data_IF_841710632005
#
_entry.id   IF_841710632005
#
_cell.length_a   1.000
_cell.length_b   1.000
_cell.length_c   1.000
_cell.angle_alpha   90.00
_cell.angle_beta   90.00
_cell.angle_gamma   90.00
#
_symmetry.space_group_name_H-M   'P 1'
#
loop_
_entity.id
_entity.type
_entity.pdbx_description
1 polymer ?
#
# COMPACT_ATOMS: atom_id res chain seq x y z
N UNK A 1 16.36 62.05 -25.98
CA UNK A 1 15.96 62.04 -24.40
C UNK A 1 15.74 61.23 -23.65
N UNK A 2 16.47 61.09 -22.64
CA UNK A 2 16.58 59.77 -21.48
C UNK A 2 15.42 59.48 -20.91
N UNK A 3 14.56 59.00 -20.95
CA UNK A 3 13.32 58.39 -20.05
C UNK A 3 13.73 57.52 -18.96
N UNK A 4 13.34 58.36 -17.86
CA UNK A 4 13.70 57.78 -16.76
C UNK A 4 12.23 56.94 -16.08
N UNK A 5 11.65 55.80 -15.83
CA UNK A 5 10.89 55.10 -15.41
C UNK A 5 11.06 55.42 -13.97
N UNK A 6 10.30 55.95 -12.88
CA UNK A 6 10.23 55.79 -11.82
C UNK A 6 8.66 54.82 -11.07
N UNK A 7 9.07 54.17 -9.93
CA UNK A 7 7.90 53.59 -9.31
C UNK A 7 6.98 55.03 -8.62
N UNK A 8 5.97 54.79 -8.15
CA UNK A 8 5.03 55.37 -7.36
C UNK A 8 5.91 55.87 -6.40
N UNK A 9 6.65 55.54 -5.46
CA UNK A 9 7.32 55.28 -4.24
C UNK A 9 8.41 56.77 -4.56
N UNK A 10 9.38 55.83 -5.92
CA UNK A 10 10.55 56.90 -6.23
C UNK A 10 9.65 58.59 -6.53
N UNK A 11 8.70 58.86 -7.35
CA UNK A 11 7.62 59.54 -7.53
C UNK A 11 7.48 60.58 -6.38
N UNK A 12 6.97 59.79 -5.12
CA UNK A 12 6.47 60.54 -4.34
C UNK A 12 7.86 60.76 -3.49
N UNK A 13 8.98 60.20 -3.49
CA UNK A 13 10.31 60.52 -2.82
C UNK A 13 10.64 62.24 -3.27
N UNK A 14 10.96 62.10 -4.67
CA UNK A 14 11.27 62.95 -5.42
C UNK A 14 10.72 64.47 -5.32
N UNK A 15 9.16 63.91 -5.79
CA UNK A 15 8.25 65.79 -4.69
C UNK A 15 8.51 66.07 -3.33
N UNK A 16 8.75 65.45 -2.36
CA UNK A 16 9.04 65.57 -0.72
C UNK A 16 10.25 66.07 -1.32
N UNK A 17 11.37 65.53 -1.77
CA UNK A 17 12.66 65.66 -1.40
C UNK A 17 13.14 67.37 -2.10
N UNK A 18 12.11 67.32 -3.42
CA UNK A 18 12.46 68.73 -4.22
C UNK A 18 11.86 69.85 -3.42
N UNK A 19 10.48 69.85 -2.29
CA UNK A 19 10.04 70.77 -1.75
C UNK A 19 11.04 70.87 -0.88
N UNK A 20 12.00 69.63 -0.41
CA UNK A 20 12.78 70.40 1.10
C UNK A 20 14.26 70.70 0.58
N UNK A 21 14.73 71.04 -0.81
CA UNK A 21 15.57 71.40 -1.66
C UNK A 21 14.79 73.08 -1.17
N UNK A 22 13.86 73.19 -2.09
CA UNK A 22 13.21 74.50 -2.07
C UNK A 22 12.97 75.21 -0.87
N UNK A 23 13.26 74.65 0.19
CA UNK A 23 12.71 75.21 1.37
C UNK A 23 11.52 75.46 2.30
N UNK A 24 10.75 74.75 1.30
CA UNK A 24 9.67 74.64 1.68
C UNK A 24 8.89 73.85 2.62
N UNK A 25 10.16 72.68 3.18
CA UNK A 25 9.56 72.02 4.47
C UNK A 25 11.88 71.56 4.59
N UNK A 26 11.40 71.37 6.57
CA UNK A 26 12.32 70.85 6.90
C UNK A 26 12.75 69.19 6.90
N UNK A 27 14.07 69.10 7.26
CA UNK A 27 14.47 67.92 7.21
C UNK A 27 13.43 66.94 7.94
N UNK A 28 13.33 67.19 8.95
CA UNK A 28 12.02 66.32 10.09
C UNK A 28 10.87 65.99 9.57
N UNK A 29 9.97 67.40 9.32
CA UNK A 29 8.96 67.07 8.43
C UNK A 29 8.76 66.05 7.33
N UNK A 30 10.16 66.31 6.34
CA UNK A 30 10.61 65.53 5.16
C UNK A 30 10.48 63.64 5.61
N UNK A 31 10.93 63.41 6.83
CA UNK A 31 11.30 62.42 7.42
C UNK A 31 10.21 61.75 7.71
N UNK A 32 8.98 62.62 8.29
CA UNK A 32 7.95 62.05 8.64
C UNK A 32 6.68 61.77 7.30
N UNK A 33 6.79 62.57 6.57
CA UNK A 33 6.02 61.95 5.51
C UNK A 33 6.91 60.93 4.28
N UNK A 34 8.05 60.73 4.10
CA UNK A 34 8.30 59.61 4.14
C UNK A 34 8.44 58.49 4.66
N UNK A 35 8.69 58.84 5.66
CA UNK A 35 8.64 57.15 6.82
C UNK A 35 9.90 57.09 6.92
N UNK A 36 10.49 57.87 6.93
CA UNK A 36 12.36 57.84 6.72
C UNK A 36 13.03 58.58 7.71
N UNK A 37 14.26 57.98 8.39
CA UNK A 37 15.16 58.86 9.37
C UNK A 37 15.87 60.07 8.28
N UNK A 38 16.04 61.19 9.31
CA UNK A 38 16.52 62.31 9.01
C UNK A 38 17.90 62.20 8.38
N UNK A 39 18.66 60.99 8.57
CA UNK A 39 19.66 60.62 8.06
C UNK A 39 19.35 60.58 6.28
N UNK A 40 18.79 59.40 6.39
CA UNK A 40 18.42 58.98 4.89
C UNK A 40 17.48 60.03 4.59
N UNK A 41 16.96 61.31 4.77
CA UNK A 41 16.66 62.53 3.95
C UNK A 41 17.68 63.44 3.79
N UNK A 42 18.67 63.89 4.42
CA UNK A 42 19.99 64.18 4.27
C UNK A 42 20.37 63.53 2.83
N UNK A 43 20.63 62.27 3.06
CA UNK A 43 21.55 61.72 1.89
C UNK A 43 20.75 61.59 0.60
N UNK A 44 19.58 61.62 0.50
CA UNK A 44 18.62 61.38 -0.52
C UNK A 44 18.79 62.96 -1.02
N UNK A 45 18.46 64.25 -0.26
CA UNK A 45 18.32 65.51 -0.53
C UNK A 45 19.92 65.61 -1.39
N UNK A 46 21.23 64.99 -0.90
CA UNK A 46 22.44 64.88 -1.62
C UNK A 46 22.40 64.88 -2.80
N UNK A 47 22.35 63.72 -3.19
CA UNK A 47 22.10 62.26 -4.36
C UNK A 47 21.21 62.91 -5.38
N UNK A 48 19.69 63.69 -5.32
CA UNK A 48 19.11 64.37 -6.17
C UNK A 48 19.83 66.02 -6.34
N UNK A 49 20.43 66.32 -5.56
CA UNK A 49 21.42 67.49 -5.80
C UNK A 49 22.45 67.35 -7.14
N UNK A 50 22.80 66.03 -6.67
CA UNK A 50 24.32 65.73 -7.58
C UNK A 50 23.87 65.17 -9.13
N UNK A 51 22.21 63.66 -8.72
CA UNK A 51 22.73 63.43 -9.74
C UNK A 51 20.51 63.41 -10.41
N UNK A 52 19.86 64.95 -10.03
CA UNK A 52 18.83 65.22 -10.00
C UNK A 52 18.28 63.75 -10.00
N UNK A 53 17.05 63.48 -10.80
CA UNK A 53 15.90 62.44 -10.66
C UNK A 53 16.53 61.33 -10.43
N UNK A 54 18.12 61.02 -11.30
CA UNK A 54 18.79 59.86 -10.91
C UNK A 54 19.03 59.44 -9.65
N UNK A 55 19.37 59.82 -8.64
CA UNK A 55 20.03 60.21 -7.24
C UNK A 55 18.84 59.27 -6.49
N UNK A 56 17.28 59.16 -7.16
CA UNK A 56 16.27 58.28 -6.21
C UNK A 56 16.59 57.13 -6.82
N UNK A 57 16.98 56.63 -7.74
CA UNK A 57 17.05 55.14 -8.07
C UNK A 57 17.65 54.45 -7.42
N UNK A 58 17.21 53.02 -7.19
CA UNK A 58 18.45 52.32 -6.86
C UNK A 58 19.32 51.90 -7.38
N UNK A 59 20.77 52.10 -6.41
CA UNK A 59 21.92 51.73 -7.02
C UNK A 59 22.06 50.10 -8.08
N UNK A 60 21.40 49.00 -7.53
CA UNK A 60 21.57 48.30 -8.02
C UNK A 60 20.03 47.98 -9.17
N UNK A 61 19.62 49.19 -9.56
CA UNK A 61 18.50 48.58 -10.99
C UNK A 61 19.29 48.77 -12.07
N UNK A 62 19.04 47.26 -12.32
CA UNK A 62 19.25 46.82 -13.73
C UNK A 62 20.52 46.33 -13.74
N UNK A 63 21.10 45.94 -12.54
CA UNK A 63 22.41 45.47 -11.92
C UNK A 63 21.42 44.02 -11.80
N UNK A 64 22.68 42.69 -12.35
CA UNK A 64 22.26 41.34 -11.93
C UNK A 64 22.60 41.43 -10.25
N UNK A 65 22.14 40.39 -9.37
CA UNK A 65 22.37 40.10 -7.97
C UNK A 65 23.72 39.32 -8.03
N UNK A 66 24.61 40.04 -6.84
CA UNK A 66 25.77 38.74 -6.95
C UNK A 66 25.63 37.54 -6.75
N UNK A 67 24.80 36.88 -5.96
CA UNK A 67 24.04 35.65 -6.08
C UNK A 67 23.37 35.43 -7.60
N UNK A 68 23.49 35.79 -8.75
CA UNK A 68 23.18 35.28 -9.79
C UNK A 68 24.16 34.30 -10.20
N UNK A 69 23.29 32.88 -10.90
CA UNK A 69 24.07 31.83 -11.08
C UNK A 69 24.70 32.12 -12.88
N UNK A 70 25.81 31.49 -13.06
CA UNK A 70 26.90 32.13 -14.10
C UNK A 70 25.78 31.37 -15.41
N UNK A 71 26.05 31.95 -16.92
CA UNK A 71 25.01 31.33 -18.12
C UNK A 71 25.66 29.91 -17.98
N UNK A 72 27.20 30.06 -18.37
CA UNK A 72 27.34 28.39 -18.33
C UNK A 72 27.28 27.55 -17.81
N UNK A 73 27.08 27.90 -16.24
CA UNK A 73 26.78 26.87 -15.05
C UNK A 73 25.01 26.46 -15.89
N UNK A 74 24.14 28.08 -15.94
CA UNK A 74 22.95 27.55 -15.96
C UNK A 74 22.68 26.85 -16.82
N UNK A 75 23.47 26.64 -18.21
CA UNK A 75 23.23 26.25 -19.65
C UNK A 75 23.78 25.01 -19.12
N UNK A 76 24.46 24.62 -18.59
CA UNK A 76 25.11 22.98 -18.36
C UNK A 76 23.93 22.19 -17.28
N UNK A 77 23.13 23.16 -16.35
CA UNK A 77 21.82 22.92 -15.51
C UNK A 77 20.93 22.65 -16.63
N UNK A 78 20.17 23.42 -17.22
CA UNK A 78 19.40 23.39 -18.17
C UNK A 78 19.44 22.06 -19.38
N UNK A 79 20.92 21.87 -20.02
CA UNK A 79 20.86 20.71 -20.54
C UNK A 79 20.99 19.26 -20.04
N UNK A 80 21.30 19.03 -18.69
CA UNK A 80 21.01 18.28 -17.88
C UNK A 80 19.40 17.98 -17.48
N UNK A 81 18.42 18.64 -17.23
CA UNK A 81 17.01 18.98 -16.66
C UNK A 81 16.73 18.21 -17.85
N UNK A 82 16.98 19.10 -19.33
CA UNK A 82 16.26 18.02 -20.68
C UNK A 82 16.45 16.57 -20.53
N UNK A 83 17.84 16.73 -20.77
CA UNK A 83 17.71 15.25 -20.76
C UNK A 83 17.80 13.97 -19.78
N UNK A 84 17.86 14.44 -18.30
CA UNK A 84 17.58 13.06 -17.72
C UNK A 84 16.63 13.31 -16.26
N UNK A 85 16.09 14.84 -16.65
CA UNK A 85 15.61 15.01 -15.23
C UNK A 85 14.13 16.02 -15.32
N UNK A 86 13.77 15.89 -16.83
CA UNK A 86 12.61 16.90 -17.20
C UNK A 86 10.94 16.28 -16.33
N UNK A 87 10.98 15.17 -15.97
CA UNK A 87 9.91 14.76 -15.08
C UNK A 87 9.93 14.94 -13.47
N UNK A 88 11.01 15.65 -12.80
CA UNK A 88 11.54 15.64 -11.73
C UNK A 88 11.07 16.95 -10.89
N UNK A 89 10.42 16.68 -9.64
CA UNK A 89 10.08 17.84 -8.90
C UNK A 89 11.42 18.58 -8.65
N UNK A 90 10.87 20.03 -8.80
CA UNK A 90 12.44 20.88 -8.20
C UNK A 90 13.71 20.78 -7.41
N UNK A 91 12.83 19.67 -6.11
CA UNK A 91 13.70 19.44 -5.12
C UNK A 91 14.38 18.19 -4.88
N UNK A 92 13.84 17.08 -6.44
CA UNK A 92 14.65 16.09 -6.28
C UNK A 92 15.34 16.21 -7.66
N UNK A 93 15.11 17.03 -8.69
CA UNK A 93 16.12 17.49 -9.37
C UNK A 93 17.51 18.07 -8.74
N UNK A 94 17.37 18.60 -7.77
CA UNK A 94 18.66 19.77 -7.05
C UNK A 94 19.59 18.52 -6.33
N UNK A 95 18.57 17.43 -5.74
CA UNK A 95 19.59 16.30 -4.80
C UNK A 95 20.57 15.71 -6.03
N UNK A 96 19.42 15.50 -7.59
CA UNK A 96 20.39 14.74 -8.30
C UNK A 96 21.37 15.51 -8.92
N UNK A 97 20.94 16.38 -9.34
CA UNK A 97 22.31 17.25 -9.86
C UNK A 97 23.30 17.43 -8.86
N UNK A 98 23.13 17.49 -7.21
CA UNK A 98 24.30 17.25 -6.52
C UNK A 98 24.86 16.09 -6.79
N UNK A 99 24.18 14.99 -6.14
CA UNK A 99 24.82 13.48 -6.28
C UNK A 99 25.44 13.40 -7.68
N UNK A 100 24.76 13.47 -8.71
CA UNK A 100 25.59 12.70 -9.78
C UNK A 100 26.14 14.17 -10.85
N UNK A 101 26.20 15.53 -10.35
CA UNK A 101 27.15 15.88 -11.14
C UNK A 101 27.73 17.37 -10.47
N UNK A 102 27.90 16.78 -8.88
CA UNK A 102 28.14 17.55 -7.70
C UNK A 102 27.90 19.22 -8.27
N UNK A 103 26.54 19.63 -8.69
CA UNK A 103 25.85 21.24 -8.91
C UNK A 103 25.19 20.95 -7.97
N UNK A 104 25.54 21.91 -6.73
CA UNK A 104 24.86 22.07 -5.69
C UNK A 104 24.42 23.36 -5.54
N UNK A 105 23.14 23.23 -5.68
CA UNK A 105 22.06 24.84 -6.17
C UNK A 105 20.56 24.54 -4.78
N UNK A 106 20.58 25.73 -4.90
CA UNK A 106 19.09 25.67 -3.50
C UNK A 106 17.68 25.29 -4.62
N UNK A 107 16.53 24.29 -3.85
CA UNK A 107 15.84 23.79 -4.78
C UNK A 107 15.03 25.22 -5.20
N UNK A 108 14.76 26.29 -5.09
CA UNK A 108 14.16 27.32 -5.43
C UNK A 108 14.58 28.09 -6.78
N UNK A 109 16.38 27.95 -6.67
CA UNK A 109 17.15 28.54 -7.97
C UNK A 109 16.55 26.87 -9.07
N UNK A 110 16.56 26.27 -9.01
CA UNK A 110 16.55 24.74 -9.70
C UNK A 110 14.85 25.34 -9.96
N UNK A 111 13.58 25.44 -9.69
CA UNK A 111 12.14 24.93 -9.23
C UNK A 111 12.31 26.80 -10.45
N UNK A 112 13.18 27.68 -10.46
CA UNK A 112 12.84 28.75 -10.91
C UNK A 112 13.35 28.59 -12.46
N UNK A 113 14.71 28.41 -12.56
CA UNK A 113 14.79 27.37 -14.15
C UNK A 113 13.79 26.29 -14.78
N UNK A 114 13.30 25.15 -13.93
CA UNK A 114 12.68 24.92 -14.42
C UNK A 114 11.05 25.11 -14.69
N UNK A 115 10.57 26.28 -14.06
CA UNK A 115 9.26 26.91 -14.19
C UNK A 115 9.89 27.98 -16.42
N UNK A 116 10.80 28.83 -15.71
CA UNK A 116 11.80 29.48 -17.10
C UNK A 116 11.67 28.69 -18.24
N UNK A 117 12.12 26.94 -18.48
CA UNK A 117 12.18 26.02 -19.57
C UNK A 117 11.14 25.63 -19.78
N UNK A 118 9.76 26.00 -19.21
CA UNK A 118 8.76 25.00 -19.10
C UNK A 118 8.68 23.70 -18.49
N UNK A 119 9.91 22.99 -17.72
CA UNK A 119 9.25 22.02 -17.34
C UNK A 119 8.88 21.55 -16.02
N UNK A 120 8.63 23.12 -15.18
CA UNK A 120 8.09 22.49 -13.98
C UNK A 120 6.65 23.65 -14.36
N UNK A 121 5.47 23.06 -13.59
CA UNK A 121 4.42 24.15 -13.56
C UNK A 121 3.88 24.19 -11.39
N UNK A 122 3.51 25.59 -11.36
CA UNK A 122 3.31 25.29 -9.83
C UNK A 122 1.85 24.92 -9.62
N UNK A 123 1.52 23.77 -8.80
CA UNK A 123 0.52 23.71 -8.54
C UNK A 123 -0.35 24.66 -7.74
N UNK A 124 -1.60 25.38 -8.44
CA UNK A 124 -2.47 26.08 -7.78
C UNK A 124 -2.79 25.34 -6.11
N UNK A 125 -2.33 26.44 -4.78
CA UNK A 125 -3.02 25.46 -3.91
C UNK A 125 -4.82 25.74 -4.03
N UNK A 126 -5.16 24.77 -3.88
CA UNK A 126 -6.44 24.41 -3.64
C UNK A 126 -6.62 24.39 -1.86
N UNK A 127 -7.76 25.25 -2.01
CA UNK A 127 -8.68 25.63 -0.60
C UNK A 127 -8.68 24.44 0.22
N UNK A 128 -7.97 24.02 0.91
CA UNK A 128 -8.24 22.83 1.95
C UNK A 128 -8.79 22.96 3.00
N UNK A 129 -9.87 22.39 3.53
CA UNK A 129 -10.76 22.85 4.78
C UNK A 129 -10.08 23.08 5.71
N UNK A 130 -10.46 23.88 6.32
CA UNK A 130 -9.52 23.97 7.62
C UNK A 130 -9.48 23.31 9.10
N UNK A 131 -10.20 22.01 8.89
CA UNK A 131 -10.59 21.15 9.93
C UNK A 131 -10.39 20.05 9.31
N UNK A 132 -8.71 19.73 10.04
CA UNK A 132 -8.07 18.48 9.57
C UNK A 132 -7.62 18.37 11.38
N UNK A 133 -8.07 17.23 12.02
CA UNK A 133 -7.48 16.51 13.18
C UNK A 133 -6.50 15.74 12.85
N UNK A 134 -5.59 16.10 13.24
CA UNK A 134 -4.18 16.00 13.06
C UNK A 134 -4.27 14.71 14.53
N UNK A 135 -3.78 12.96 14.22
CA UNK A 135 -3.47 12.35 14.74
C UNK A 135 -2.39 12.20 15.09
N UNK A 136 -1.91 12.40 16.48
CA UNK A 136 -0.71 12.54 16.99
C UNK A 136 0.46 10.81 16.52
N UNK A 137 1.49 10.87 16.45
CA UNK A 137 2.39 9.79 16.00
C UNK A 137 2.24 9.15 17.67
N UNK A 138 2.41 7.33 17.36
CA UNK A 138 2.99 6.31 18.52
C UNK A 138 4.35 7.14 19.37
N UNK A 139 4.19 6.46 19.85
CA UNK A 139 5.44 7.31 20.90
C UNK A 139 6.80 6.80 20.70
N UNK A 140 6.45 5.18 20.61
CA UNK A 140 7.92 4.31 20.32
C UNK A 140 7.88 3.63 18.94
N UNK A 141 9.00 3.09 18.62
CA UNK A 141 9.10 2.19 17.09
C UNK A 141 8.47 1.05 17.44
N UNK A 142 7.85 0.43 16.18
CA UNK A 142 7.37 -0.64 16.15
C UNK A 142 5.96 -0.51 17.10
N UNK A 143 5.50 0.43 17.89
CA UNK A 143 4.33 0.09 18.55
C UNK A 143 3.43 0.02 17.45
N UNK A 144 3.09 0.56 16.41
CA UNK A 144 2.48 0.96 15.16
C UNK A 144 3.12 0.72 13.98
N UNK A 145 2.80 -0.03 12.94
CA UNK A 145 3.46 -0.48 11.56
C UNK A 145 2.04 -0.07 10.62
N UNK A 146 2.14 0.81 9.84
CA UNK A 146 1.25 0.94 8.43
C UNK A 146 1.48 0.35 7.43
N UNK A 147 0.76 -0.51 6.88
CA UNK A 147 0.57 -1.52 5.82
C UNK A 147 -0.22 -1.37 4.76
N UNK A 148 0.46 -1.23 3.92
CA UNK A 148 -0.21 -1.01 2.20
C UNK A 148 0.13 -1.47 1.32
N UNK A 149 -0.87 -1.67 0.69
CA UNK A 149 0.08 -1.98 -1.19
C UNK A 149 -0.24 -0.52 -2.38
N UNK A 150 0.62 -0.61 -3.40
CA UNK A 150 0.50 0.46 -4.18
C UNK A 150 0.81 -0.44 -5.73
N UNK A 151 -0.40 -0.19 -6.10
CA UNK A 151 -0.76 -0.48 -7.93
C UNK A 151 -0.02 0.77 -8.66
N UNK A 152 1.00 0.35 -9.44
CA UNK A 152 1.72 1.33 -10.52
C UNK A 152 2.33 1.35 -11.06
N UNK A 153 2.95 1.67 -12.22
CA UNK A 153 3.87 1.16 -13.61
C UNK A 153 5.21 1.55 -12.82
N UNK A 154 5.59 1.09 -11.89
CA UNK A 154 6.43 1.24 -11.30
C UNK A 154 8.38 1.22 -11.96
N UNK A 155 8.18 0.06 -13.04
CA UNK A 155 9.05 -0.09 -13.89
C UNK A 155 9.00 0.91 -15.35
N UNK A 156 7.98 1.59 -15.43
CA UNK A 156 7.68 1.70 -16.78
C UNK A 156 7.87 0.84 -17.62
N UNK A 157 8.29 1.25 -18.91
CA UNK A 157 8.43 0.43 -20.07
C UNK A 157 9.75 -0.32 -20.15
N UNK A 158 10.52 -0.55 -18.99
CA UNK A 158 11.67 -1.33 -18.76
C UNK A 158 11.23 -2.76 -18.42
N UNK A 159 10.28 -3.35 -17.85
CA UNK A 159 9.96 -4.18 -17.79
C UNK A 159 8.66 -5.06 -18.48
N UNK A 160 8.97 -6.14 -18.44
CA UNK A 160 7.83 -6.91 -19.26
C UNK A 160 6.16 -6.98 -18.23
N UNK A 161 6.12 -6.70 -17.29
CA UNK A 161 5.37 -6.91 -15.86
C UNK A 161 4.24 -5.17 -16.15
N UNK A 162 3.83 -4.79 -16.92
CA UNK A 162 3.01 -3.16 -16.68
C UNK A 162 2.88 -3.21 -15.12
N UNK A 163 1.84 -3.21 -14.54
CA UNK A 163 1.42 -2.59 -13.33
C UNK A 163 2.16 -4.02 -12.66
N UNK A 164 2.34 -3.34 -11.24
CA UNK A 164 3.65 -4.22 -10.17
C UNK A 164 3.06 -3.80 -9.08
N UNK A 165 2.39 -4.36 -8.01
CA UNK A 165 2.33 -3.93 -6.26
C UNK A 165 3.59 -4.29 -5.83
N UNK A 166 3.65 -2.42 -5.02
CA UNK A 166 4.60 -2.15 -4.42
C UNK A 166 4.24 -2.71 -2.59
N UNK A 167 4.32 -3.54 -1.85
CA UNK A 167 4.01 -3.38 -0.38
C UNK A 167 5.15 -3.23 0.49
N UNK A 168 3.98 -1.85 0.89
CA UNK A 168 4.91 -1.23 2.20
C UNK A 168 4.80 -1.26 3.50
N UNK A 169 5.57 -1.17 4.36
CA UNK A 169 5.34 -1.34 6.15
C UNK A 169 6.24 0.12 6.73
N UNK A 170 5.63 1.43 6.95
CA UNK A 170 5.89 2.56 7.31
C UNK A 170 5.43 2.46 9.29
N UNK A 171 6.70 2.55 9.66
CA UNK A 171 6.60 3.03 11.23
C UNK A 171 5.94 4.47 11.67
N UNK A 172 4.67 3.99 12.30
CA UNK A 172 3.93 5.37 12.74
C UNK A 172 4.91 6.35 13.14
N UNK A 173 5.48 5.73 14.51
CA UNK A 173 6.18 6.60 15.27
C UNK A 173 7.06 7.40 14.89
N UNK A 174 8.48 6.37 14.21
CA UNK A 174 9.30 6.79 13.17
C UNK A 174 9.10 7.73 11.41
N UNK A 175 7.97 7.33 11.16
CA UNK A 175 7.95 7.54 9.71
C UNK A 175 8.79 6.72 8.44
N UNK A 176 9.63 5.91 9.16
CA UNK A 176 10.87 4.97 8.88
C UNK A 176 9.84 4.07 7.56
N UNK A 177 10.66 4.08 6.57
CA UNK A 177 10.13 2.76 5.20
C UNK A 177 10.84 1.65 6.51
N UNK A 178 10.18 0.45 7.59
CA UNK A 178 10.61 -0.16 7.90
C UNK A 178 11.29 -1.44 6.85
N UNK A 179 10.59 -1.89 5.64
CA UNK A 179 10.35 -2.77 4.54
C UNK A 179 9.07 -2.24 3.68
N UNK A 180 10.09 -2.77 2.22
CA UNK A 180 9.26 -2.75 1.50
C UNK A 180 9.80 -3.51 0.32
N UNK A 181 8.61 -4.67 -0.43
CA UNK A 181 9.10 -5.63 -1.48
C UNK A 181 7.97 -4.91 -2.88
N UNK A 182 8.50 -5.20 -3.97
CA UNK A 182 7.76 -5.59 -5.28
C UNK A 182 6.60 -7.07 -4.88
N UNK A 183 5.81 -7.20 -5.56
CA UNK A 183 5.21 -8.04 -5.68
C UNK A 183 4.21 -8.27 -7.33
N UNK A 184 3.94 -8.98 -7.92
CA UNK A 184 3.64 -9.27 -9.05
C UNK A 184 1.83 -8.56 -8.91
N UNK A 185 1.45 -9.13 -7.59
CA UNK A 185 -0.37 -8.49 -7.19
C UNK A 185 0.23 -8.58 -5.84
N UNK A 186 -1.11 -8.10 -5.05
CA UNK A 186 -1.62 -8.07 -3.76
C UNK A 186 -2.41 -8.84 -3.27
N UNK A 187 -2.00 -10.50 -3.31
CA UNK A 187 -2.43 -11.48 -2.57
C UNK A 187 -2.09 -12.08 -1.26
N UNK A 188 -2.52 -13.18 -0.80
CA UNK A 188 -2.50 -13.47 0.49
C UNK A 188 -1.12 -13.86 1.07
N UNK A 189 -0.71 -14.86 -0.53
CA UNK A 189 0.71 -15.43 -0.40
C UNK A 189 1.63 -14.35 -0.59
N UNK A 190 1.66 -13.20 -1.61
CA UNK A 190 2.38 -12.27 -1.43
C UNK A 190 2.40 -11.85 0.07
N UNK A 191 1.84 -11.23 0.87
CA UNK A 191 1.74 -10.78 1.94
C UNK A 191 2.11 -11.33 2.63
N UNK A 192 1.66 -12.59 2.56
CA UNK A 192 2.46 -13.58 4.33
C UNK A 192 3.68 -13.58 3.71
N UNK A 193 4.83 -13.76 2.27
CA UNK A 193 5.62 -14.28 2.48
C UNK A 193 6.78 -12.36 2.86
N UNK A 194 5.59 -11.06 2.37
CA UNK A 194 6.14 -10.12 3.12
C UNK A 194 6.43 -9.73 4.53
N UNK A 195 5.16 -10.74 5.24
CA UNK A 195 5.67 -10.61 6.88
C UNK A 195 6.26 -11.71 7.45
N UNK A 196 6.26 -12.80 6.75
CA UNK A 196 7.28 -13.46 7.08
C UNK A 196 8.89 -12.94 7.26
N UNK A 197 9.10 -12.39 5.89
CA UNK A 197 10.22 -11.83 5.95
C UNK A 197 10.33 -10.54 6.94
N UNK A 198 9.55 -9.64 7.29
CA UNK A 198 9.02 -8.66 8.26
C UNK A 198 9.62 -9.41 9.64
N UNK A 199 8.67 -10.03 9.91
CA UNK A 199 8.98 -10.58 11.40
C UNK A 199 10.24 -11.50 11.89
N UNK A 200 10.66 -12.25 10.98
CA UNK A 200 12.45 -12.64 10.89
C UNK A 200 13.27 -11.92 11.35
N UNK A 201 13.54 -10.68 10.18
CA UNK A 201 14.10 -9.39 10.65
C UNK A 201 13.72 -8.16 11.47
N UNK A 202 12.73 -8.23 11.88
CA UNK A 202 12.25 -6.70 12.89
C UNK A 202 11.91 -7.39 14.11
N UNK A 203 10.85 -8.47 14.05
CA UNK A 203 10.42 -9.24 14.84
C UNK A 203 9.04 -8.90 15.04
N UNK A 204 8.20 -9.36 16.06
CA UNK A 204 6.56 -8.71 16.10
C UNK A 204 6.28 -7.06 16.20
N UNK A 205 5.92 -6.29 15.51
CA UNK A 205 5.73 -5.03 15.76
C UNK A 205 4.22 -5.23 16.94
N UNK A 206 3.84 -4.20 17.73
CA UNK A 206 2.59 -4.55 18.80
C UNK A 206 1.37 -4.48 18.17
N UNK A 207 1.77 -3.77 16.77
CA UNK A 207 -0.13 -3.31 15.99
C UNK A 207 0.20 -3.08 14.33
N UNK A 208 -0.60 -3.46 13.76
CA UNK A 208 -0.52 -3.41 12.48
C UNK A 208 -1.81 -2.54 11.70
N UNK A 209 -1.59 -1.58 11.30
CA UNK A 209 -3.34 -0.53 10.43
C UNK A 209 -3.18 -0.87 9.26
N UNK A 210 -4.37 -1.57 8.52
CA UNK A 210 -4.38 -1.64 7.35
C UNK A 210 -5.71 -0.90 7.15
N UNK A 211 -6.34 -0.85 5.72
CA UNK A 211 -6.69 -0.44 4.77
C UNK A 211 -7.94 -1.57 4.73
N UNK A 212 -9.30 -1.65 5.01
CA UNK A 212 -10.29 -2.14 4.94
C UNK A 212 -10.24 -2.74 3.32
N UNK A 213 -9.98 -1.86 2.35
CA UNK A 213 -10.27 -1.73 0.95
C UNK A 213 -9.21 -1.86 -0.06
N UNK A 214 -7.89 -1.81 0.45
CA UNK A 214 -6.32 -1.87 -0.46
C UNK A 214 -6.36 -3.16 -1.02
N UNK A 215 -6.60 -4.27 0.01
CA UNK A 215 -6.17 -5.77 -0.17
C UNK A 215 -7.45 -6.39 -0.75
N UNK A 216 -8.49 -6.50 -1.32
CA UNK A 216 -9.62 -6.08 -1.72
C UNK A 216 -10.72 -6.59 -2.37
N UNK A 217 -9.99 -5.36 -3.79
CA UNK A 217 -10.97 -4.80 -4.78
C UNK A 217 -10.57 -5.02 -5.98
N UNK A 218 -9.64 -6.19 -6.66
CA UNK A 218 -9.43 -6.61 -8.00
C UNK A 218 -9.52 -8.03 -7.86
N UNK A 219 -10.81 -8.72 -8.07
CA UNK A 219 -10.66 -9.53 -8.80
C UNK A 219 -12.62 -10.29 -8.77
N UNK A 220 -13.15 -9.17 -9.47
CA UNK A 220 -15.10 -9.74 -9.50
C UNK A 220 -15.13 -10.94 -9.87
N UNK A 221 -14.52 -11.42 -10.24
CA UNK A 221 -14.79 -13.26 -10.34
C UNK A 221 -15.37 -14.16 -8.65
N UNK A 222 -14.84 -13.60 -7.57
CA UNK A 222 -15.02 -14.17 -6.60
C UNK A 222 -14.99 -13.46 -5.03
N UNK A 223 -16.26 -12.93 -5.06
CA UNK A 223 -16.85 -12.20 -4.19
C UNK A 223 -17.05 -13.33 -2.62
N UNK A 224 -17.06 -14.47 -3.20
CA UNK A 224 -16.83 -15.54 -1.85
C UNK A 224 -15.54 -15.50 -0.94
N UNK A 225 -14.08 -15.62 -2.06
CA UNK A 225 -13.04 -15.61 -1.90
C UNK A 225 -12.13 -14.39 -1.26
N UNK A 226 -13.04 -13.36 -1.01
CA UNK A 226 -12.20 -11.44 -0.63
C UNK A 226 -12.51 -11.72 1.42
N UNK A 227 -13.68 -12.35 1.38
CA UNK A 227 -14.12 -12.47 3.08
C UNK A 227 -12.95 -13.37 3.51
N UNK A 228 -12.63 -14.32 2.84
CA UNK A 228 -11.96 -15.56 3.52
C UNK A 228 -9.93 -15.01 3.22
N UNK A 229 -9.57 -13.84 2.47
CA UNK A 229 -8.81 -13.79 3.06
C UNK A 229 -8.11 -12.72 4.17
N UNK A 230 -9.34 -11.34 4.57
CA UNK A 230 -9.04 -10.69 5.43
C UNK A 230 -8.92 -11.53 6.72
N UNK A 231 -9.94 -12.62 6.84
CA UNK A 231 -9.95 -13.69 8.39
C UNK A 231 -8.98 -14.29 8.06
N UNK A 232 -7.73 -15.16 7.05
CA UNK A 232 -7.18 -15.19 7.11
C UNK A 232 -5.33 -14.93 7.51
N UNK A 233 -5.61 -13.40 7.34
CA UNK A 233 -4.73 -12.62 7.70
C UNK A 233 -5.13 -12.04 8.97
N UNK A 234 -6.40 -12.06 9.57
CA UNK A 234 -6.09 -12.25 11.10
C UNK A 234 -6.25 -13.06 11.53
N UNK A 235 -6.93 -14.05 11.34
CA UNK A 235 -6.13 -15.81 11.97
C UNK A 235 -4.46 -15.55 12.21
N UNK A 236 -3.93 -15.27 11.24
CA UNK A 236 -2.47 -15.71 11.12
C UNK A 236 -1.74 -14.35 12.05
N UNK A 237 -2.38 -12.70 12.25
CA UNK A 237 -2.23 -12.07 13.30
C UNK A 237 -2.35 -12.40 14.74
N UNK A 238 -3.84 -12.83 15.20
CA UNK A 238 -4.07 -13.20 16.50
C UNK A 238 -3.25 -14.33 16.80
N UNK A 239 -2.76 -15.47 15.74
CA UNK A 239 -1.67 -16.31 16.33
C UNK A 239 -0.12 -15.72 16.66
N UNK A 240 -0.05 -15.13 15.80
CA UNK A 240 1.11 -13.99 16.23
C UNK A 240 1.27 -13.33 17.53
N UNK A 241 -0.28 -12.74 18.45
CA UNK A 241 -0.48 -11.71 19.07
C UNK A 241 -0.37 -10.52 18.89
N UNK A 242 -0.47 -9.85 17.46
CA UNK A 242 -0.39 -8.46 17.11
C UNK A 242 -1.38 -8.08 16.63
N UNK A 243 -2.04 -7.21 17.52
CA UNK A 243 -3.44 -6.47 17.62
C UNK A 243 -3.41 -6.05 15.76
N UNK A 244 -4.42 -6.09 15.34
CA UNK A 244 -5.21 -5.53 13.84
C UNK A 244 -5.91 -4.58 14.00
N UNK A 245 -5.83 -2.96 13.47
CA UNK A 245 -6.80 -2.66 13.28
C UNK A 245 -6.98 -2.01 12.11
N UNK A 246 -8.16 -2.34 11.70
CA UNK A 246 -8.74 -1.98 10.21
C UNK A 246 -9.09 -0.14 10.19
N UNK A 247 -8.18 0.28 9.44
CA UNK A 247 -8.81 1.89 9.25
C UNK A 247 -10.41 2.24 8.77
N UNK A 248 -10.85 2.89 9.27
CA UNK A 248 -12.06 3.40 9.06
C UNK A 248 -12.52 4.64 8.54
N UNK A 249 -11.25 5.39 8.44
CA UNK A 249 -11.34 6.71 7.80
C UNK A 249 -9.95 7.40 7.24
N UNK A 250 -9.77 7.52 6.14
CA UNK A 250 -9.11 7.91 4.94
C UNK A 250 -7.94 8.79 6.09
N UNK A 251 -8.42 9.78 6.95
CA UNK A 251 -7.73 10.45 7.64
C UNK A 251 -6.66 9.94 8.49
N UNK A 252 -7.43 8.78 9.06
CA UNK A 252 -6.07 7.47 9.97
C UNK A 252 -5.12 7.10 8.87
N UNK A 253 -4.83 7.31 7.68
CA UNK A 253 -3.69 6.60 6.77
C UNK A 253 -3.42 8.07 6.40
N UNK A 254 -3.27 8.80 6.48
CA UNK A 254 -2.55 10.21 6.18
C UNK A 254 -1.10 10.13 5.62
N UNK A 255 -0.29 9.05 6.96
CA UNK A 255 0.65 8.58 6.50
C UNK A 255 1.25 7.50 5.38
N UNK A 256 0.54 6.50 5.40
CA UNK A 256 1.02 5.63 4.02
C UNK A 256 0.62 6.13 2.41
N UNK A 257 -0.52 7.28 3.09
CA UNK A 257 -0.65 7.60 1.43
C UNK A 257 0.41 8.74 1.01
N UNK A 258 1.03 9.25 2.28
CA UNK A 258 2.45 10.16 2.12
C UNK A 258 3.38 9.78 1.83
N UNK A 259 3.71 8.48 2.11
CA UNK A 259 4.30 7.49 1.87
C UNK A 259 4.45 7.35 0.62
N UNK A 260 3.25 7.05 -0.20
CA UNK A 260 3.28 5.91 -1.31
C UNK A 260 3.28 7.30 -2.31
N UNK A 261 2.53 8.84 -2.12
CA UNK A 261 3.06 9.83 -3.17
C UNK A 261 4.48 10.26 -3.27
N UNK A 262 5.80 9.93 -2.18
CA UNK A 262 6.53 10.48 -1.81
C UNK A 262 7.41 9.15 -2.99
N UNK A 263 7.21 7.91 -2.66
CA UNK A 263 7.53 6.43 -3.64
C UNK A 263 7.18 6.97 -4.77
N UNK A 264 6.43 7.32 -5.18
CA UNK A 264 5.39 7.27 -6.64
C UNK A 264 6.42 8.29 -7.05
N UNK A 265 6.69 9.64 -6.59
CA UNK A 265 7.39 10.82 -7.27
C UNK A 265 8.90 10.51 -7.37
N UNK A 266 9.26 9.45 -6.18
CA UNK A 266 10.39 9.13 -6.52
C UNK A 266 11.66 8.24 -6.58
N UNK A 267 11.02 7.12 -6.25
CA UNK A 267 11.52 5.73 -6.45
C UNK A 267 11.33 4.85 -8.31
N UNK A 268 9.58 5.55 -8.83
CA UNK A 268 10.03 5.20 -10.25
C UNK A 268 11.23 5.62 -10.79
N UNK A 269 11.92 7.10 -10.63
CA UNK A 269 12.67 7.63 -11.39
C UNK A 269 14.28 7.12 -10.43
N UNK A 270 14.27 7.22 -9.52
CA UNK A 270 15.31 6.15 -8.76
C UNK A 270 15.56 4.68 -9.41
N UNK A 271 14.60 3.67 -9.79
CA UNK A 271 15.01 2.50 -10.59
C UNK A 271 14.85 3.01 -11.77
N UNK A 272 15.07 3.96 -12.70
CA UNK A 272 14.84 4.54 -14.16
C UNK A 272 16.76 4.83 -14.02
N UNK A 273 17.28 6.01 -13.53
CA UNK A 273 18.50 6.25 -13.05
C UNK A 273 19.08 5.19 -13.09
N UNK A 274 18.79 3.64 -12.00
CA UNK A 274 19.96 2.84 -12.01
C UNK A 274 19.61 1.25 -13.09
N UNK A 275 18.62 1.72 -14.08
CA UNK A 275 18.44 0.88 -15.22
C UNK A 275 17.73 -0.35 -15.13
N UNK A 276 16.61 0.00 -13.98
CA UNK A 276 16.58 -1.50 -13.40
C UNK A 276 15.20 -1.95 -14.21
N UNK A 277 14.82 -3.36 -14.59
CA UNK A 277 13.83 -3.73 -15.19
C UNK A 277 13.12 -5.36 -14.57
N UNK A 278 13.63 -5.46 -13.78
CA UNK A 278 13.00 -6.92 -13.24
C UNK A 278 12.44 -6.56 -11.95
N UNK A 279 11.24 -7.35 -11.31
CA UNK A 279 11.17 -7.52 -9.67
C UNK A 279 12.47 -7.50 -8.69
N UNK A 280 12.88 -8.87 -9.19
CA UNK A 280 14.32 -9.11 -8.14
C UNK A 280 15.32 -8.27 -8.02
N UNK A 281 15.79 -7.57 -9.09
CA UNK A 281 16.78 -6.35 -9.06
C UNK A 281 16.29 -5.23 -8.41
N UNK A 282 14.92 -4.86 -8.32
CA UNK A 282 13.72 -3.52 -7.96
C UNK A 282 14.29 -3.65 -6.08
N UNK A 283 13.44 -5.27 -5.39
CA UNK A 283 13.66 -5.27 -4.53
C UNK A 283 15.33 -5.46 -3.74
N UNK A 284 15.96 -5.78 -4.54
CA UNK A 284 17.55 -5.74 -3.95
C UNK A 284 17.89 -4.39 -3.77
N UNK A 285 17.87 -3.32 -4.88
CA UNK A 285 17.74 -1.76 -5.04
C UNK A 285 17.03 -0.85 -3.21
N UNK A 286 15.76 -1.93 -3.71
CA UNK A 286 15.15 -1.21 -2.39
C UNK A 286 15.76 -1.42 -1.47
N UNK A 287 16.19 -2.79 -0.90
CA UNK A 287 16.61 -3.42 0.61
C UNK A 287 18.23 -2.50 0.58
N UNK A 288 18.76 -2.76 -0.05
CA UNK A 288 20.31 -2.45 0.16
C UNK A 288 20.64 -0.71 -0.44
N UNK A 289 19.68 0.00 -0.92
CA UNK A 289 20.31 1.27 -1.32
C UNK A 289 18.99 1.80 -1.03
N UNK A 290 17.65 1.88 -1.51
CA UNK A 290 16.78 3.54 -1.16
C UNK A 290 16.18 3.28 0.03
N UNK A 291 15.50 1.77 0.87
CA UNK A 291 15.36 2.48 2.38
C UNK A 291 16.50 2.72 2.79
N UNK A 292 17.69 2.67 2.77
CA UNK A 292 18.44 3.34 4.15
C UNK A 292 18.66 4.76 3.60
N UNK A 293 19.06 5.38 2.57
CA UNK A 293 18.78 6.75 1.93
C UNK A 293 17.48 7.05 2.31
N UNK A 294 16.42 6.43 2.00
CA UNK A 294 15.20 7.40 2.33
C UNK A 294 14.75 7.41 3.48
N UNK A 295 15.49 6.65 4.65
CA UNK A 295 15.13 6.82 6.30
C UNK A 295 15.69 8.02 6.95
N UNK A 296 17.06 7.86 6.14
CA UNK A 296 18.12 8.91 6.88
C UNK A 296 17.58 10.23 6.01
N UNK A 297 16.60 10.51 5.40
CA UNK A 297 16.61 11.82 4.89
C UNK A 297 15.17 12.14 5.42
N UNK A 298 14.17 11.09 5.83
CA UNK A 298 12.58 11.47 5.70
C UNK A 298 12.13 10.75 7.40
N UNK A 299 13.37 9.98 8.02
CA UNK A 299 12.56 9.41 9.10
C UNK A 299 12.92 10.28 10.43
N UNK A 300 11.89 10.46 11.02
CA UNK A 300 12.06 11.55 12.43
C UNK A 300 12.48 10.59 14.00
N UNK A 301 13.24 11.30 14.93
CA UNK A 301 13.25 11.08 16.00
C UNK A 301 11.86 10.57 16.92
N UNK A 302 11.69 9.40 17.36
CA UNK A 302 10.60 9.31 18.22
C UNK A 302 10.22 9.42 19.69
N UNK A 303 9.06 9.72 20.69
CA UNK A 303 9.32 10.38 21.54
C UNK A 303 9.80 9.60 22.25
N UNK A 304 9.93 8.38 22.63
CA UNK A 304 10.44 7.33 23.11
C UNK A 304 11.49 6.88 22.46
N UNK A 305 12.80 6.43 22.58
CA UNK A 305 13.65 5.73 22.23
C UNK A 305 13.51 4.05 22.18
N UNK A 306 12.60 3.94 22.97
CA UNK A 306 12.33 2.24 23.00
C UNK A 306 11.80 1.62 21.84
N UNK A 307 12.60 0.44 21.40
CA UNK A 307 12.05 -0.56 20.26
C UNK A 307 10.84 -1.51 20.82
N UNK A 308 9.36 -1.36 20.47
CA UNK A 308 8.62 -2.02 21.37
C UNK A 308 8.31 -3.73 19.88
N UNK A 309 9.78 -3.71 18.93
CA UNK A 309 9.32 -4.48 18.13
C UNK A 309 9.53 -5.91 19.38
N UNK A 310 9.17 -6.74 19.30
CA UNK A 310 8.82 -8.61 20.09
C UNK A 310 10.15 -9.31 19.00
N UNK A 311 11.56 -10.07 19.65
CA UNK A 311 11.56 -11.15 18.65
C UNK A 311 11.10 -12.15 18.81
N UNK A 312 11.08 -12.85 17.80
CA UNK A 312 10.03 -14.25 17.98
C UNK A 312 10.78 -15.52 18.58
N UNK A 313 10.64 -15.76 19.62
CA UNK A 313 10.91 -17.67 20.06
C UNK A 313 11.70 -18.41 18.90
N UNK A 314 12.25 -19.21 19.39
CA UNK A 314 12.64 -20.39 18.22
C UNK A 314 11.40 -21.11 18.26
N UNK A 315 10.38 -21.41 18.73
CA UNK A 315 8.91 -22.35 18.32
C UNK A 315 8.85 -21.22 17.66
N UNK A 316 8.02 -20.20 18.04
CA UNK A 316 7.43 -19.16 16.93
C UNK A 316 7.93 -19.15 15.47
N UNK A 317 9.06 -19.07 15.46
CA UNK A 317 10.21 -19.02 14.34
C UNK A 317 9.98 -20.52 13.39
N UNK A 318 9.99 -21.65 14.17
CA UNK A 318 10.30 -22.71 13.11
C UNK A 318 8.13 -22.60 12.70
N UNK A 319 7.22 -22.29 13.22
CA UNK A 319 6.22 -22.43 13.39
C UNK A 319 5.61 -21.53 12.04
N UNK A 320 6.19 -20.08 12.32
CA UNK A 320 6.04 -19.24 11.42
C UNK A 320 5.87 -19.43 9.69
N UNK A 321 6.08 -20.26 9.58
CA UNK A 321 5.95 -20.46 7.89
C UNK A 321 4.50 -21.39 7.87
N UNK A 322 4.28 -22.26 8.58
CA UNK A 322 2.73 -22.66 9.14
C UNK A 322 1.63 -21.63 8.94
N UNK A 323 1.85 -20.33 10.44
CA UNK A 323 0.81 -19.64 10.75
C UNK A 323 1.16 -18.91 9.85
N UNK A 324 1.97 -18.14 8.96
CA UNK A 324 1.27 -17.24 7.68
C UNK A 324 1.44 -18.12 6.45
N UNK A 325 0.01 -19.16 6.40
CA UNK A 325 -0.08 -19.99 5.38
C UNK A 325 -1.42 -19.99 4.93
N UNK A 326 -2.25 -20.00 3.75
CA UNK A 326 -3.81 -19.80 3.49
C UNK A 326 -4.33 -21.22 4.25
N UNK A 327 -5.26 -21.39 4.94
CA UNK A 327 -5.34 -22.55 5.57
C UNK A 327 -6.71 -22.46 5.05
N UNK A 328 -7.17 -23.47 4.97
CA UNK A 328 -7.94 -23.94 3.95
C UNK A 328 -8.91 -25.42 4.88
N UNK A 329 -9.90 -25.59 4.78
CA UNK A 329 -10.23 -26.83 5.84
C UNK A 329 -10.93 -27.72 5.17
N UNK A 330 -10.66 -28.58 4.79
CA UNK A 330 -11.16 -29.84 3.98
C UNK A 330 -11.37 -31.28 4.90
N UNK A 331 -11.97 -32.25 4.11
CA UNK A 331 -13.27 -33.50 4.57
C UNK A 331 -12.25 -34.84 3.91
N UNK A 332 -12.16 -35.18 4.62
CA UNK A 332 -11.47 -36.61 4.08
C UNK A 332 -12.75 -37.44 3.96
N UNK A 333 -12.27 -37.73 2.02
CA UNK A 333 -13.07 -38.99 1.81
C UNK A 333 -13.05 -40.56 2.58
N UNK A 334 -13.84 -41.23 1.67
CA UNK A 334 -13.81 -42.43 2.33
C UNK A 334 -12.88 -43.06 1.76
N UNK A 335 -12.32 -42.90 0.79
CA UNK A 335 -10.97 -43.51 0.25
C UNK A 335 -9.67 -42.65 0.55
N UNK A 336 -9.57 -42.05 1.85
CA UNK A 336 -8.75 -41.15 2.79
C UNK A 336 -7.95 -39.77 1.37
N UNK A 337 -9.20 -39.24 0.48
CA UNK A 337 -8.48 -38.24 -0.53
C UNK A 337 -9.68 -36.85 -0.49
N UNK A 338 -9.03 -35.78 -0.60
CA UNK A 338 -9.83 -34.63 -0.62
C UNK A 338 -9.25 -33.85 -1.56
N UNK A 339 -10.12 -33.15 -2.37
CA UNK A 339 -9.26 -32.10 -3.63
C UNK A 339 -9.01 -30.34 -3.10
N UNK A 340 -8.10 -30.15 -3.24
CA UNK A 340 -7.49 -28.74 -3.27
C UNK A 340 -6.94 -28.08 -4.78
N UNK A 341 -7.84 -26.64 -5.41
CA UNK A 341 -7.90 -26.70 -6.99
C UNK A 341 -7.51 -27.88 -8.00
N UNK A 342 -8.45 -28.56 -7.86
CA UNK A 342 -8.61 -29.64 -9.01
C UNK A 342 -7.63 -30.42 -9.01
N UNK A 343 -6.65 -30.23 -8.01
CA UNK A 343 -5.43 -31.39 -7.88
C UNK A 343 -6.20 -32.27 -6.36
N UNK A 344 -5.66 -33.65 -6.84
CA UNK A 344 -6.56 -34.56 -5.70
C UNK A 344 -5.29 -35.05 -4.71
N UNK A 345 -5.23 -35.46 -3.71
CA UNK A 345 -4.73 -35.52 -2.34
C UNK A 345 -5.10 -36.63 -1.66
N UNK A 346 -4.65 -37.89 -1.79
CA UNK A 346 -4.75 -38.89 -0.69
C UNK A 346 -3.47 -39.20 0.42
N UNK A 347 -4.01 -39.09 1.70
CA UNK A 347 -3.34 -39.59 2.88
C UNK A 347 -3.11 -40.84 3.16
N UNK A 348 -1.57 -40.98 3.37
CA UNK A 348 -1.07 -42.36 3.19
C UNK A 348 -1.22 -43.02 4.07
N UNK A 349 -1.07 -44.65 4.50
CA UNK A 349 -1.65 -45.08 5.66
C UNK A 349 -0.44 -45.12 6.72
N UNK A 350 0.40 -44.89 6.24
CA UNK A 350 1.75 -44.36 7.26
C UNK A 350 2.07 -43.46 7.88
N UNK A 351 0.94 -42.85 8.92
CA UNK A 351 0.83 -42.01 9.87
C UNK A 351 1.05 -41.80 10.93
N UNK A 352 1.70 -41.41 12.25
CA UNK A 352 1.91 -41.22 13.49
C UNK A 352 0.82 -41.37 14.29
N UNK A 353 -0.34 -41.09 13.08
CA UNK A 353 -1.93 -40.82 14.43
C UNK A 353 -2.57 -41.40 12.98
N UNK A 354 -4.05 -41.80 14.02
CA UNK A 354 -5.02 -42.29 13.28
C UNK A 354 -5.45 -41.41 12.55
N UNK A 355 -5.88 -41.61 11.31
CA UNK A 355 -6.92 -40.66 10.33
C UNK A 355 -8.04 -41.32 10.05
N UNK A 356 -9.76 -40.87 10.49
CA UNK A 356 -10.82 -41.11 10.13
C UNK A 356 -11.58 -40.76 8.68
N UNK A 357 -12.11 -41.50 8.43
CA UNK A 357 -13.41 -40.89 6.72
C UNK A 357 -13.93 -39.77 7.87
N UNK A 358 -14.51 -38.88 7.14
CA UNK A 358 -15.13 -37.70 7.39
C UNK A 358 -14.18 -36.37 8.71
N UNK A 359 -12.73 -37.13 8.75
CA UNK A 359 -12.11 -36.18 9.40
C UNK A 359 -11.82 -34.88 8.64
N UNK A 360 -11.95 -33.74 9.42
CA UNK A 360 -12.20 -32.38 8.54
C UNK A 360 -10.14 -32.17 9.23
N UNK A 361 -9.58 -32.43 7.95
CA UNK A 361 -7.95 -31.83 7.90
C UNK A 361 -8.03 -30.24 7.65
N UNK A 362 -6.68 -29.46 7.84
CA UNK A 362 -6.69 -27.81 7.62
C UNK A 362 -5.49 -28.54 6.39
N UNK A 363 -5.77 -27.59 5.57
CA UNK A 363 -4.26 -27.62 3.98
C UNK A 363 -4.05 -26.51 4.46
N UNK A 364 -2.55 -26.43 4.67
CA UNK A 364 -1.83 -24.95 4.69
C UNK A 364 -1.02 -24.84 3.28
N UNK A 365 -1.29 -23.87 2.24
CA UNK A 365 -0.30 -23.27 0.95
C UNK A 365 0.66 -22.25 2.00
N UNK A 366 1.62 -22.83 1.78
CA UNK A 366 2.63 -21.81 2.06
C UNK A 366 2.93 -20.59 0.97
N UNK A 367 3.56 -19.68 1.30
CA UNK A 367 4.43 -18.99 0.22
C UNK A 367 5.39 -19.38 -0.48
N UNK A 368 5.81 -20.51 -0.07
CA UNK A 368 6.76 -20.89 -0.97
C UNK A 368 6.10 -21.79 -2.13
N UNK A 369 5.04 -22.22 -1.94
CA UNK A 369 3.79 -23.30 -2.52
C UNK A 369 4.00 -24.68 -2.11
N UNK A 370 4.66 -24.72 -1.25
CA UNK A 370 4.70 -26.31 -0.61
C UNK A 370 3.17 -26.08 -0.15
N UNK A 371 2.72 -27.19 0.34
CA UNK A 371 1.65 -27.51 1.10
C UNK A 371 1.70 -28.33 1.98
N UNK A 372 1.13 -28.45 2.78
CA UNK A 372 1.03 -29.33 4.24
C UNK A 372 -0.09 -29.47 5.00
N UNK A 373 -0.70 -30.54 5.39
CA UNK A 373 -1.94 -31.31 5.78
C UNK A 373 -1.54 -31.33 7.47
N UNK A 374 -2.56 -30.87 8.06
CA UNK A 374 -2.90 -30.74 9.77
C UNK A 374 -3.57 -31.52 9.88
N UNK A 375 -4.11 -32.43 10.95
CA UNK A 375 -5.15 -33.39 11.72
C UNK A 375 -5.17 -33.10 12.86
N UNK A 376 -5.42 -32.24 13.57
CA UNK A 376 -5.15 -32.22 15.39
C UNK A 376 -3.94 -31.53 15.75
N UNK A 377 -3.67 -30.74 14.83
CA UNK A 377 -2.20 -30.62 15.36
C UNK A 377 -0.50 -31.14 14.71
N UNK A 378 -1.32 -32.15 14.37
CA UNK A 378 0.35 -32.61 13.74
C UNK A 378 -0.20 -32.89 12.16
N UNK A 379 1.21 -32.81 11.76
CA UNK A 379 1.10 -32.95 10.17
C UNK A 379 1.21 -34.73 9.71
N UNK A 380 0.52 -34.60 8.61
CA UNK A 380 -0.07 -35.94 7.28
C UNK A 380 0.79 -36.10 6.74
N UNK A 381 1.42 -37.04 6.09
CA UNK A 381 2.00 -37.67 5.45
C UNK A 381 0.64 -37.91 3.96
N UNK A 382 1.48 -37.34 2.68
CA UNK A 382 0.04 -37.44 1.52
C UNK A 382 0.93 -37.59 0.56
N UNK A 383 0.36 -38.18 -0.66
CA UNK A 383 0.64 -38.27 -1.92
C UNK A 383 0.02 -37.35 -2.91
N UNK A 384 0.43 -36.83 -4.06
CA UNK A 384 -0.40 -36.21 -4.89
C UNK A 384 -1.18 -36.78 -6.42
N UNK A 385 -2.03 -37.39 -6.69
CA UNK A 385 -2.97 -38.27 -7.24
C UNK A 385 -3.25 -37.57 -8.41
N UNK A 386 -2.46 -37.81 -9.62
CA UNK A 386 -3.10 -37.16 -11.03
C UNK A 386 -4.54 -37.09 -11.24
N UNK A 387 -5.11 -38.15 -10.84
CA UNK A 387 -6.55 -38.63 -11.17
C UNK A 387 -7.33 -38.97 -10.10
N UNK A 388 -8.22 -38.63 -9.94
CA UNK A 388 -9.30 -39.33 -9.08
C UNK A 388 -9.36 -40.31 -8.81
N UNK A 389 -9.37 -41.38 -7.87
CA UNK A 389 -8.90 -42.72 -7.78
C UNK A 389 -10.25 -43.17 -8.46
N UNK A 390 -10.10 -44.43 -9.48
CA UNK A 390 -11.45 -45.10 -9.86
C UNK A 390 -11.55 -46.26 -8.55
N UNK A 391 -13.19 -46.28 -8.33
CA UNK A 391 -13.72 -46.88 -7.69
C UNK A 391 -13.63 -48.47 -7.64
N UNK A 392 -12.41 -49.01 -6.86
CA UNK A 392 -12.39 -50.56 -7.47
C UNK A 392 -13.70 -50.95 -7.87
N UNK A 393 -14.06 -51.58 -8.66
CA UNK A 393 -15.34 -52.37 -8.93
C UNK A 393 -15.68 -53.30 -8.19
N UNK A 394 -16.74 -53.73 -7.19
CA UNK A 394 -16.55 -54.57 -6.10
C UNK A 394 -17.06 -55.92 -7.22
N UNK A 395 -15.60 -56.80 -6.96
CA UNK A 395 -16.24 -58.06 -7.54
C UNK A 395 -17.35 -58.89 -7.40
N UNK A 396 -17.75 -58.89 -8.91
CA UNK A 396 -19.49 -59.29 -8.97
C UNK A 396 -18.54 -60.83 -8.20
N UNK A 397 -19.75 -61.00 -7.24
CA UNK A 397 -20.12 -62.21 -6.76
C UNK A 397 -20.50 -62.90 -8.02
N UNK A 398 -19.79 -63.97 -9.17
CA UNK A 398 -20.90 -64.79 -9.87
C UNK A 398 -21.52 -65.47 -8.80
N UNK A 399 -22.73 -65.12 -8.76
CA UNK A 399 -23.84 -65.79 -8.19
C UNK A 399 -23.94 -67.32 -9.04
N UNK A 400 -23.32 -68.13 -8.16
CA UNK A 400 -23.24 -69.65 -8.54
C UNK A 400 -25.20 -69.58 -8.97
N UNK A 401 -25.04 -69.88 -9.99
CA UNK A 401 -26.68 -70.33 -10.63
C UNK A 401 -27.04 -71.41 -9.50
N UNK A 402 -27.49 -71.60 -8.77
CA UNK A 402 -28.78 -72.23 -7.78
C UNK A 402 -29.41 -72.55 -9.61
N UNK A 403 -30.14 -73.85 -9.35
CA UNK A 403 -30.86 -74.52 -10.50
C UNK A 403 -32.23 -73.60 -10.32
N UNK A 404 -33.06 -73.67 -10.94
CA UNK A 404 -34.19 -72.95 -11.39
C UNK A 404 -35.55 -73.09 -10.27
N UNK A 405 -35.75 -72.92 -9.05
CA UNK A 405 -36.91 -73.37 -8.40
C UNK A 405 -37.80 -72.79 -9.91
N UNK A 406 -38.65 -73.29 -10.25
CA UNK A 406 -40.03 -72.94 -11.25
C UNK A 406 -40.65 -72.04 -10.37
N UNK A 407 -40.78 -70.92 -11.32
CA UNK A 407 -41.94 -69.53 -10.91
C UNK A 407 -43.12 -70.27 -10.37
N UNK A 408 -43.36 -70.51 -8.84
CA UNK A 408 -44.60 -70.42 -8.07
C UNK A 408 -45.49 -69.09 -8.70
N UNK A 409 -46.29 -69.11 -9.40
CA UNK A 409 -47.06 -67.86 -9.33
C UNK A 409 -47.78 -67.86 -8.64
N UNK A 410 -47.70 -66.42 -7.97
CA UNK A 410 -48.27 -65.15 -6.68
C UNK A 410 -49.74 -65.88 -6.82
N UNK A 411 -49.91 -66.60 -5.86
CA UNK A 411 -51.41 -67.21 -5.00
C UNK A 411 -52.26 -65.64 -4.84
N UNK A 412 -52.73 -65.47 -5.37
CA UNK A 412 -53.67 -64.81 -5.23
C UNK A 412 -54.76 -64.64 -3.79
N UNK A 413 -54.91 -63.97 -2.77
CA UNK A 413 -55.18 -64.10 -1.61
C UNK A 413 -56.76 -64.71 -1.80
N UNK A 414 -57.48 -65.75 -1.43
CA UNK A 414 -58.73 -65.84 -1.19
C UNK A 414 -59.68 -65.00 -1.12
N UNK A 415 -60.76 -65.11 -1.41
CA UNK A 415 -61.95 -64.10 -1.84
C UNK A 415 -62.29 -63.41 -0.25
N UNK A 416 -62.50 -64.03 0.69
CA UNK A 416 -62.24 -63.39 1.96
C UNK A 416 -60.82 -63.11 2.97
N UNK A 417 -60.05 -62.90 2.19
CA UNK A 417 -58.70 -62.63 3.00
C UNK A 417 -59.22 -60.74 3.53
N UNK A 418 -59.08 -60.49 4.25
CA UNK A 418 -59.09 -59.55 5.10
C UNK A 418 -58.89 -58.26 4.63
N UNK A 419 -57.70 -58.08 3.59
CA UNK A 419 -57.25 -56.89 2.64
C UNK A 419 -58.41 -56.86 1.31
N UNK A 420 -59.06 -57.57 1.32
CA UNK A 420 -60.16 -57.50 0.12
C UNK A 420 -61.39 -56.77 0.41
N UNK A 421 -61.53 -57.07 1.93
CA UNK A 421 -63.10 -56.24 2.35
C UNK A 421 -62.93 -55.20 2.74
N UNK A 422 -61.11 -54.48 2.82
CA UNK A 422 -61.24 -53.11 3.17
C UNK A 422 -61.90 -52.35 2.26
N UNK A 423 -62.73 -51.57 2.50
CA UNK A 423 -63.70 -50.39 1.28
C UNK A 423 -62.58 -49.24 2.04
N UNK A 424 -61.82 -48.60 1.46
CA UNK A 424 -61.59 -47.21 1.74
C UNK A 424 -62.89 -45.80 0.91
N UNK A 425 -63.81 -45.71 2.23
CA UNK A 425 -64.71 -45.14 2.10
C UNK A 425 -63.91 -43.57 1.90
N UNK A 426 -64.26 -42.78 0.81
CA UNK A 426 -63.45 -41.76 0.54
C UNK A 426 -64.59 -40.83 0.20
N UNK A 427 -65.03 -39.84 1.63
CA UNK A 427 -66.07 -39.09 1.58
C UNK A 427 -65.62 -38.15 1.02
N UNK A 428 -65.81 -37.58 -0.19
CA UNK A 428 -65.48 -36.46 -1.16
C UNK A 428 -66.72 -35.46 -0.03
N UNK A 429 -65.96 -34.47 0.61
CA UNK A 429 -66.22 -33.31 1.18
C UNK A 429 -65.84 -32.15 0.25
N UNK A 430 -66.46 -31.21 -0.41
CA UNK A 430 -66.13 -30.37 -1.47
C UNK A 430 -65.65 -29.16 -0.98
N UNK A 431 -64.43 -29.00 -1.34
CA UNK A 431 -63.81 -27.60 -0.97
C UNK A 431 -62.15 -27.67 -0.14
N UNK A 432 -61.53 -27.84 -1.20
CA UNK A 432 -60.03 -27.27 -0.57
C UNK A 432 -59.63 -27.24 0.42
N UNK A 433 -58.95 -27.73 1.52
CA UNK A 433 -57.65 -26.81 2.65
C UNK A 433 -57.41 -28.55 3.39
N UNK A 434 -56.19 -28.79 2.83
CA UNK A 434 -55.01 -29.72 3.71
C UNK A 434 -55.14 -29.40 4.75
N UNK A 435 -55.21 -29.17 5.88
CA UNK A 435 -55.08 -28.95 7.20
C UNK A 435 -54.31 -30.84 7.49
N UNK A 436 -52.80 -30.40 7.99
CA UNK A 436 -52.36 -31.17 8.57
C UNK A 436 -52.11 -31.21 10.25
N UNK A 437 -52.37 -32.04 10.78
CA UNK A 437 -52.65 -31.78 12.24
C UNK A 437 -51.23 -32.32 12.90
N UNK A 438 -50.41 -31.31 13.69
CA UNK A 438 -49.37 -32.04 14.89
C UNK A 438 -47.99 -31.17 14.44
N UNK A 439 -47.94 -29.80 14.87
CA UNK A 439 -46.69 -29.29 15.39
C UNK A 439 -46.42 -29.67 16.79
N UNK A 440 -45.60 -30.20 16.69
CA UNK A 440 -44.61 -31.03 17.85
C UNK A 440 -43.33 -29.98 18.00
N UNK A 441 -43.35 -28.80 19.14
CA UNK A 441 -42.12 -28.04 19.30
C UNK A 441 -41.18 -29.18 20.44
N UNK A 442 -39.92 -29.18 19.85
CA UNK A 442 -38.71 -29.04 20.89
C UNK A 442 -37.77 -28.44 20.57
#
# INVERSE_FOLDING_TARGET
MTFITMSKKELNRYEIIKRLIRKEINCPKAASLLSLSVRQIKRLKLRVKQDGVKGLLHASRGKSSHNRLGEEERTKIVKLLHQHYHDFGPTFASEKLFEKHQLKHDPKTIRQIMIDEELWKPKKKENRSIHRQWRERKSAYGEMIQFDGSYEHWLEDRGSSGEICLLAAIDDATGRLVMAEFASHEGILPVFNFWQKYLNTHGRPRLIYLDKFSTYHQNQASAFENGSTLTQFQRAMDELRIEVIPANSPQAKGRVERLFGTLQDRLIKELRLANISTISSANQFLKKIFIPRFNHKFAVVPRSASNLHQRLDAKEQNGLSGILSKQTERTVQNDFTFTLKSQWYQVIREQKMTVCRKDKVIVEERPNGSIFIRLRGRYLNYQVLPQRPAREAKPVLQVLTTPQKEKLSPKSPPSNHPWRQYRLTINKTEKGHFNFPGDVTF
#
